data_IF_635324076797
#
_entry.id   IF_635324076797
#
_cell.length_a   1.000
_cell.length_b   1.000
_cell.length_c   1.000
_cell.angle_alpha   90.00
_cell.angle_beta   90.00
_cell.angle_gamma   90.00
#
_symmetry.space_group_name_H-M   'P 1'
#
loop_
_entity.id
_entity.type
_entity.pdbx_description
1 polymer ?
#
# COMPACT_ATOMS: atom_id res chain seq x y z
N UNK A 1 -60.65 16.41 24.81
CA UNK A 1 -59.87 16.13 25.34
C UNK A 1 -58.50 17.16 24.88
N UNK A 2 -57.80 17.56 25.91
CA UNK A 2 -56.40 17.79 25.86
C UNK A 2 -55.62 16.53 25.74
N UNK A 3 -55.86 15.48 26.50
CA UNK A 3 -55.15 14.14 26.72
C UNK A 3 -54.70 13.10 25.67
N UNK A 4 -55.66 13.29 25.23
CA UNK A 4 -55.42 12.29 23.68
C UNK A 4 -54.64 12.78 22.72
N UNK A 5 -54.68 14.03 22.27
CA UNK A 5 -53.81 14.87 21.28
C UNK A 5 -52.12 14.85 21.93
N UNK A 6 -52.25 15.24 23.22
CA UNK A 6 -50.75 14.97 23.43
C UNK A 6 -50.64 13.58 23.33
N UNK A 7 -51.06 12.98 23.80
CA UNK A 7 -50.46 11.19 23.90
C UNK A 7 -49.97 10.75 22.86
N UNK A 8 -50.65 11.40 21.45
CA UNK A 8 -50.33 10.86 20.22
C UNK A 8 -49.47 11.34 19.53
N UNK A 9 -49.28 12.62 19.84
CA UNK A 9 -48.23 13.86 19.47
C UNK A 9 -46.62 13.03 19.98
N UNK A 10 -46.72 12.40 21.56
CA UNK A 10 -45.44 11.76 22.44
C UNK A 10 -45.56 10.32 21.45
N UNK A 11 -46.31 9.80 21.54
CA UNK A 11 -46.07 8.56 20.42
C UNK A 11 -45.51 8.61 19.07
N UNK A 12 -46.20 9.51 18.54
CA UNK A 12 -45.63 9.39 17.11
C UNK A 12 -43.55 10.14 16.92
N UNK A 13 -43.81 11.08 18.18
CA UNK A 13 -42.43 11.55 18.70
C UNK A 13 -41.53 10.56 18.97
N UNK A 14 -42.22 9.77 19.94
CA UNK A 14 -41.20 8.69 19.96
C UNK A 14 -40.93 7.26 19.11
N UNK A 15 -41.72 7.29 17.83
CA UNK A 15 -41.73 6.41 16.61
C UNK A 15 -40.63 7.11 15.96
N UNK A 16 -40.71 8.48 15.87
CA UNK A 16 -40.01 9.24 15.47
C UNK A 16 -38.13 9.13 15.87
N UNK A 17 -38.17 8.74 17.06
CA UNK A 17 -36.85 8.96 17.72
C UNK A 17 -36.32 7.44 17.60
N UNK A 18 -36.97 6.70 17.18
CA UNK A 18 -37.05 5.12 17.34
C UNK A 18 -36.48 4.68 16.11
N UNK A 19 -37.00 5.42 15.10
CA UNK A 19 -36.77 5.33 13.27
C UNK A 19 -35.53 6.23 13.80
N UNK A 20 -34.90 7.15 14.10
CA UNK A 20 -33.59 8.26 13.51
C UNK A 20 -32.54 6.71 14.48
N UNK A 21 -32.55 6.27 16.02
CA UNK A 21 -32.04 5.98 16.48
C UNK A 21 -31.29 4.46 15.98
N UNK A 22 -32.73 3.80 14.79
CA UNK A 22 -32.54 2.42 13.78
C UNK A 22 -31.59 3.11 12.95
N UNK A 23 -31.62 4.24 12.63
CA UNK A 23 -31.22 4.65 11.17
C UNK A 23 -29.44 5.32 11.82
N UNK A 24 -28.84 6.15 12.79
CA UNK A 24 -27.54 6.02 13.66
C UNK A 24 -27.00 4.81 13.21
N UNK A 25 -27.96 3.76 14.19
CA UNK A 25 -27.29 2.06 14.37
C UNK A 25 -26.59 1.84 13.07
N UNK A 26 -27.90 1.81 11.89
CA UNK A 26 -27.26 1.38 10.76
C UNK A 26 -26.13 2.31 10.17
N UNK A 27 -25.94 3.39 10.37
CA UNK A 27 -24.71 4.11 9.56
C UNK A 27 -23.73 3.89 10.86
N UNK A 28 -23.24 3.52 11.46
CA UNK A 28 -22.37 3.32 12.65
C UNK A 28 -21.99 2.06 12.27
N UNK A 29 -22.92 0.97 12.02
CA UNK A 29 -22.35 -0.32 11.53
C UNK A 29 -22.10 -0.06 10.08
N UNK A 30 -22.24 0.51 9.13
CA UNK A 30 -21.73 0.34 7.95
C UNK A 30 -20.38 1.46 7.88
N UNK A 31 -20.32 2.44 9.04
CA UNK A 31 -19.12 3.13 9.05
C UNK A 31 -18.33 2.03 10.16
N UNK A 32 -18.06 1.28 11.05
CA UNK A 32 -17.33 0.77 10.89
C UNK A 32 -16.71 -0.63 10.71
N UNK A 33 -17.82 -1.17 9.31
CA UNK A 33 -17.39 -1.96 8.27
C UNK A 33 -16.24 -1.66 7.41
N UNK A 34 -16.59 -0.08 6.72
CA UNK A 34 -15.80 0.61 6.34
C UNK A 34 -14.33 0.77 6.65
N UNK A 35 -14.60 1.26 8.12
CA UNK A 35 -13.30 1.43 8.38
C UNK A 35 -12.47 -0.08 8.51
N UNK A 36 -13.39 -1.11 8.70
CA UNK A 36 -12.38 -2.35 8.88
C UNK A 36 -11.73 -2.82 7.39
N UNK A 37 -12.01 -2.15 6.75
CA UNK A 37 -12.13 -2.66 5.24
C UNK A 37 -10.77 -1.80 4.64
N UNK A 38 -11.01 -0.72 5.07
CA UNK A 38 -10.03 0.20 4.68
C UNK A 38 -8.55 -0.03 5.75
N UNK A 39 -8.75 -0.54 6.77
CA UNK A 39 -7.97 -0.76 7.63
C UNK A 39 -6.86 -2.16 6.73
N UNK A 40 -7.81 -3.27 6.89
CA UNK A 40 -7.39 -4.45 5.71
C UNK A 40 -6.76 -3.78 4.64
N UNK A 41 -7.02 -3.06 4.09
CA UNK A 41 -6.42 -2.97 2.43
C UNK A 41 -5.25 -1.99 2.68
N UNK A 42 -5.30 -0.99 3.66
CA UNK A 42 -4.05 -0.50 4.35
C UNK A 42 -2.68 -1.43 4.66
N UNK A 43 -3.49 -2.17 5.37
CA UNK A 43 -2.54 -3.42 6.14
C UNK A 43 -2.06 -4.36 5.07
N UNK A 44 -2.91 -4.70 3.77
CA UNK A 44 -2.27 -5.36 2.70
C UNK A 44 -1.02 -4.51 1.40
N UNK A 45 -1.92 -3.30 1.69
CA UNK A 45 -0.73 -2.26 0.36
C UNK A 45 0.67 -2.13 1.75
N UNK A 46 0.47 -1.86 2.77
CA UNK A 46 1.71 -2.40 3.34
C UNK A 46 2.34 -3.06 3.09
N UNK A 47 2.20 -4.75 3.28
CA UNK A 47 2.75 -5.88 2.56
C UNK A 47 3.25 -5.71 1.23
N UNK A 48 2.62 -5.23 0.42
CA UNK A 48 2.93 -5.21 -0.93
C UNK A 48 4.27 -4.13 -1.35
N UNK A 49 4.01 -2.93 -0.49
CA UNK A 49 5.50 -2.01 -0.48
C UNK A 49 6.30 -2.24 0.54
N UNK A 50 6.33 -3.68 1.47
CA UNK A 50 7.33 -3.83 1.95
C UNK A 50 8.08 -4.45 0.72
N UNK A 51 7.33 -6.10 0.39
CA UNK A 51 8.00 -6.57 -0.91
C UNK A 51 8.53 -6.01 -2.04
N UNK A 52 7.94 -5.01 -2.65
CA UNK A 52 8.41 -4.10 -3.55
C UNK A 52 10.00 -3.64 -3.86
N UNK A 53 10.00 -2.92 -2.27
CA UNK A 53 11.05 -2.86 -1.32
C UNK A 53 12.05 -3.37 -1.43
N UNK A 54 11.79 -4.78 -0.70
CA UNK A 54 12.76 -5.72 -0.80
C UNK A 54 13.37 -5.82 -2.27
N UNK A 55 12.29 -6.29 -3.16
CA UNK A 55 12.87 -6.69 -4.78
C UNK A 55 13.94 -5.57 -5.36
N UNK A 56 13.26 -3.94 -5.19
CA UNK A 56 14.10 -3.14 -5.37
C UNK A 56 15.86 -3.09 -4.63
N UNK A 57 15.61 -3.45 -3.69
CA UNK A 57 16.97 -3.32 -3.10
C UNK A 57 17.61 -4.87 -3.75
N UNK A 58 17.17 -5.88 -3.78
CA UNK A 58 17.54 -6.99 -4.51
C UNK A 58 18.26 -6.66 -6.06
N UNK A 59 17.27 -5.79 -6.43
CA UNK A 59 17.57 -5.64 -8.30
C UNK A 59 18.78 -4.47 -8.33
N UNK A 60 18.62 -3.57 -7.27
CA UNK A 60 19.65 -3.01 -7.12
C UNK A 60 21.03 -3.36 -7.13
N UNK A 61 21.13 -3.94 -5.73
CA UNK A 61 22.42 -5.30 -5.27
C UNK A 61 22.64 -5.65 -6.51
N UNK A 62 22.16 -6.66 -7.41
CA UNK A 62 22.21 -7.50 -8.67
C UNK A 62 23.29 -6.54 -9.91
N UNK A 63 22.30 -5.50 -9.90
CA UNK A 63 22.65 -4.71 -10.94
C UNK A 63 24.15 -3.72 -10.63
N UNK A 64 24.54 -3.69 -9.43
CA UNK A 64 26.01 -2.96 -8.70
C UNK A 64 26.93 -4.72 -9.25
N UNK A 65 26.45 -5.45 -8.45
CA UNK A 65 27.19 -6.56 -8.96
C UNK A 65 27.51 -6.63 -10.42
N UNK A 66 26.63 -6.87 -11.56
CA UNK A 66 26.63 -7.16 -12.68
C UNK A 66 27.75 -5.88 -13.15
N UNK A 67 27.58 -4.91 -12.67
CA UNK A 67 28.54 -3.49 -13.35
C UNK A 67 30.24 -3.30 -12.86
N UNK A 68 30.10 -4.02 -11.56
CA UNK A 68 31.41 -4.42 -10.84
C UNK A 68 32.30 -5.63 -11.79
N UNK A 69 31.01 -6.47 -12.01
CA UNK A 69 32.22 -7.49 -12.59
C UNK A 69 32.06 -6.97 -14.52
N UNK A 70 31.30 -6.42 -15.20
CA UNK A 70 31.35 -5.64 -16.43
C UNK A 70 32.82 -4.96 -16.54
N UNK A 71 33.04 -4.18 -15.39
CA UNK A 71 34.11 -2.96 -15.03
C UNK A 71 35.42 -4.32 -15.01
N UNK A 72 35.87 -5.28 -14.27
CA UNK A 72 36.36 -5.76 -14.31
C UNK A 72 37.39 -7.15 -15.88
N UNK A 73 35.92 -7.02 -16.82
CA UNK A 73 36.26 -7.69 -17.83
C UNK A 73 36.65 -6.70 -18.99
N UNK A 74 36.60 -5.66 -18.83
CA UNK A 74 36.40 -4.41 -19.28
C UNK A 74 38.00 -3.93 -19.42
N UNK A 75 38.20 -4.16 -17.83
CA UNK A 75 39.81 -3.94 -17.50
C UNK A 75 40.56 -5.20 -18.17
N UNK A 76 40.31 -6.03 -17.93
CA UNK A 76 41.18 -7.42 -18.52
C UNK A 76 41.37 -7.38 -20.17
N UNK A 77 40.05 -6.87 -20.89
CA UNK A 77 40.34 -6.85 -22.35
C UNK A 77 41.42 -5.57 -22.50
N UNK A 78 41.18 -4.66 -21.94
CA UNK A 78 42.53 -3.09 -21.88
C UNK A 78 43.80 -4.04 -21.89
N UNK A 79 44.04 -4.85 -20.69
CA UNK A 79 45.26 -5.28 -20.67
C UNK A 79 45.78 -6.11 -21.93
N UNK A 80 44.90 -6.68 -22.07
CA UNK A 80 45.44 -7.99 -22.96
C UNK A 80 45.64 -7.56 -24.80
N UNK A 81 44.75 -6.07 -24.39
CA UNK A 81 44.72 -4.82 -25.61
C UNK A 81 46.05 -4.38 -26.22
N UNK A 82 46.29 -4.25 -24.48
CA UNK A 82 48.18 -3.44 -24.77
C UNK A 82 49.02 -4.12 -24.68
N UNK A 83 48.74 -5.79 -23.96
CA UNK A 83 49.62 -6.43 -24.64
C UNK A 83 50.44 -7.16 -25.91
N UNK A 84 49.08 -6.73 -26.58
CA UNK A 84 49.10 -7.26 -28.06
C UNK A 84 49.64 -6.13 -28.66
N UNK A 85 50.09 -4.93 -28.46
CA UNK A 85 50.23 -3.68 -29.33
C UNK A 85 51.69 -3.77 -28.93
N UNK A 86 51.82 -4.29 -27.70
CA UNK A 86 53.01 -3.56 -27.41
C UNK A 86 53.88 -5.13 -28.07
N UNK A 87 53.52 -6.15 -28.42
CA UNK A 87 53.88 -7.67 -28.87
C UNK A 87 54.19 -7.47 -30.44
N UNK A 88 53.62 -6.51 -30.98
CA UNK A 88 53.25 -5.49 -32.84
C UNK A 88 54.16 -5.07 -32.47
N UNK A 89 54.79 -4.09 -31.78
CA UNK A 89 55.87 -3.13 -31.85
C UNK A 89 56.98 -3.65 -31.92
N UNK A 90 57.00 -4.88 -31.25
CA UNK A 90 58.62 -5.65 -31.21
C UNK A 90 59.14 -6.66 -32.72
#
# INVERSE_FOLDING_TARGET
MPNQATTLDGLSSLARLEERILATVEQLRAARQEKLHAEQEAAALREQLAESEKRVRQLTAQLESMGSERRKVEERLEKLLAQIDSLLQE
#
